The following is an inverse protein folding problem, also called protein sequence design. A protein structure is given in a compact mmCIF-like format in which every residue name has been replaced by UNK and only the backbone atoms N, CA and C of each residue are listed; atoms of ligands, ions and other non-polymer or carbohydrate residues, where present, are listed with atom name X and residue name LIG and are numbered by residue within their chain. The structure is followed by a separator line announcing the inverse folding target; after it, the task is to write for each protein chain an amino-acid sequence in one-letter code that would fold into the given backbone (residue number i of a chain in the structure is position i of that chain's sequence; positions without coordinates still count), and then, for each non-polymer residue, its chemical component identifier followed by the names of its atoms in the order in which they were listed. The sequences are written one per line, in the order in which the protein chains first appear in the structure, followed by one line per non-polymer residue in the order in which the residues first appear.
data_IF_914166266479
#
_entry.id   IF_914166266479
#
_cell.length_a   1.000
_cell.length_b   1.000
_cell.length_c   1.000
_cell.angle_alpha   90.00
_cell.angle_beta   90.00
_cell.angle_gamma   90.00
#
_symmetry.space_group_name_H-M   'P 1'
#
loop_
_entity.id
_entity.type
_entity.pdbx_description
1 polymer ?
#
# COMPACT_ATOMS: atom_id res chain seq x y z
N UNK A 1 -26.47 -58.04 29.95
CA UNK A 1 -26.00 -57.33 29.22
C UNK A 1 -26.68 -56.13 29.74
N UNK A 2 -26.05 -55.12 30.76
CA UNK A 2 -25.23 -54.13 30.64
C UNK A 2 -25.05 -53.13 30.03
N UNK A 3 -25.49 -52.03 30.18
CA UNK A 3 -25.76 -50.81 29.77
C UNK A 3 -24.01 -50.24 29.77
N UNK A 4 -24.19 -49.35 28.26
CA UNK A 4 -22.89 -49.23 28.06
C UNK A 4 -23.14 -47.89 27.87
N UNK A 5 -22.46 -45.87 27.96
CA UNK A 5 -22.48 -45.18 28.29
C UNK A 5 -23.03 -44.17 27.48
N UNK A 6 -23.98 -43.26 28.18
CA UNK A 6 -23.79 -41.79 27.93
C UNK A 6 -22.20 -41.23 28.14
N UNK A 7 -21.89 -40.68 26.86
CA UNK A 7 -20.64 -39.72 26.46
C UNK A 7 -21.13 -38.74 25.68
N UNK A 8 -21.54 -37.69 26.73
CA UNK A 8 -20.71 -36.66 25.94
C UNK A 8 -20.65 -35.96 24.68
N UNK A 9 -21.90 -35.59 24.86
CA UNK A 9 -22.18 -34.13 23.85
C UNK A 9 -20.93 -32.83 24.58
N UNK A 10 -19.72 -32.76 24.28
CA UNK A 10 -18.91 -31.82 23.82
C UNK A 10 -19.37 -30.74 23.88
N UNK A 11 -20.35 -30.29 24.83
CA UNK A 11 -20.56 -28.49 25.05
C UNK A 11 -19.43 -27.73 25.00
N UNK A 12 -18.84 -27.80 23.37
CA UNK A 12 -17.91 -26.48 23.75
C UNK A 12 -18.16 -25.42 24.51
N UNK A 13 -18.09 -24.82 25.36
CA UNK A 13 -18.12 -23.65 26.52
C UNK A 13 -17.10 -22.95 25.10
N UNK A 14 -18.09 -21.89 24.68
CA UNK A 14 -17.39 -21.24 24.16
C UNK A 14 -17.03 -20.16 25.04
N UNK A 15 -16.21 -19.91 25.56
CA UNK A 15 -15.41 -19.01 26.60
C UNK A 15 -15.98 -17.35 25.96
N UNK A 16 -17.53 -17.10 26.46
CA UNK A 16 -17.45 -15.78 26.53
C UNK A 16 -16.42 -14.71 26.68
N UNK A 17 -15.28 -14.48 25.68
CA UNK A 17 -14.57 -14.01 26.76
C UNK A 17 -14.99 -12.91 26.27
N UNK A 18 -14.96 -11.42 26.68
CA UNK A 18 -15.57 -10.03 26.46
C UNK A 18 -14.73 -9.46 25.37
N UNK A 19 -15.43 -9.22 24.18
CA UNK A 19 -14.46 -8.82 23.02
C UNK A 19 -13.89 -7.61 23.74
N UNK A 20 -12.86 -7.50 23.69
CA UNK A 20 -11.62 -6.26 24.36
C UNK A 20 -12.56 -4.67 23.30
N UNK A 21 -12.69 -4.14 23.89
CA UNK A 21 -13.21 -2.83 23.55
C UNK A 21 -12.18 -1.66 23.81
N UNK A 22 -11.51 -0.72 23.07
CA UNK A 22 -10.63 0.34 23.51
C UNK A 22 -11.53 1.21 24.04
N UNK A 23 -11.36 1.83 25.24
CA UNK A 23 -11.25 3.34 26.07
C UNK A 23 -11.78 4.11 24.90
N UNK A 24 -12.52 5.18 24.94
CA UNK A 24 -12.74 6.75 24.31
C UNK A 24 -10.82 7.02 24.41
N UNK A 25 -10.51 7.34 24.78
CA UNK A 25 -9.46 7.83 25.16
C UNK A 25 -8.01 6.97 24.32
N UNK A 26 -8.08 5.92 24.63
CA UNK A 26 -7.09 4.98 23.70
C UNK A 26 -7.76 4.68 22.21
N UNK A 27 -8.78 4.83 22.24
CA UNK A 27 -9.18 4.90 20.68
C UNK A 27 -8.64 5.93 19.85
N UNK A 28 -9.08 7.31 20.50
CA UNK A 28 -8.48 8.97 19.92
C UNK A 28 -6.58 8.57 19.87
N UNK A 29 -6.19 8.11 20.93
CA UNK A 29 -4.76 8.19 20.75
C UNK A 29 -4.87 7.14 19.84
N UNK A 30 -4.97 5.98 19.69
CA UNK A 30 -4.56 4.76 18.52
C UNK A 30 -4.86 5.66 16.60
N UNK A 31 -6.11 6.14 16.81
CA UNK A 31 -6.42 7.41 15.64
C UNK A 31 -5.09 7.80 15.53
N UNK A 32 -5.53 8.95 16.71
CA UNK A 32 -3.84 9.82 16.36
C UNK A 32 -2.24 9.67 15.99
N UNK A 33 -2.19 8.17 16.24
CA UNK A 33 -0.51 7.50 16.20
C UNK A 33 -0.73 7.35 14.80
N UNK A 34 -2.28 6.09 14.54
CA UNK A 34 -1.91 6.09 12.92
C UNK A 34 -2.06 7.12 12.00
N UNK A 35 -2.96 8.28 12.07
CA UNK A 35 -2.74 9.40 11.67
C UNK A 35 -1.32 9.51 11.31
N UNK A 36 -0.88 10.10 12.40
CA UNK A 36 0.74 10.83 12.15
C UNK A 36 1.39 9.88 12.35
N UNK A 37 1.36 8.61 12.04
CA UNK A 37 2.63 7.61 12.22
C UNK A 37 3.08 6.54 11.14
N UNK A 38 1.37 6.08 11.13
CA UNK A 38 1.34 4.73 10.91
C UNK A 38 0.51 5.07 9.77
N UNK A 39 -0.29 6.07 9.26
CA UNK A 39 -1.25 6.25 7.42
C UNK A 39 0.21 6.46 6.51
N UNK A 40 0.43 5.64 6.17
CA UNK A 40 1.54 5.42 5.06
C UNK A 40 0.24 5.75 3.92
N UNK A 41 -0.02 6.74 3.73
CA UNK A 41 -0.73 7.15 2.54
C UNK A 41 -0.27 6.37 1.06
N UNK A 42 -0.91 5.84 -0.01
CA UNK A 42 -0.16 4.59 -0.15
C UNK A 42 0.76 5.45 -1.16
N UNK A 43 2.35 5.13 -1.27
CA UNK A 43 3.43 5.96 -1.63
C UNK A 43 3.09 5.52 -2.86
N UNK A 44 3.91 7.31 -3.53
CA UNK A 44 3.16 7.49 -4.57
C UNK A 44 4.83 6.95 -5.76
N UNK A 45 4.72 5.92 -6.65
CA UNK A 45 5.96 5.59 -7.45
C UNK A 45 6.76 6.60 -8.51
N UNK A 46 7.34 7.41 -8.39
CA UNK A 46 8.48 8.21 -9.01
C UNK A 46 7.93 7.50 -10.35
N UNK A 47 7.52 8.13 -11.60
CA UNK A 47 8.05 7.23 -12.54
C UNK A 47 8.18 7.17 -13.66
N UNK A 48 9.76 8.23 -13.38
CA UNK A 48 11.21 7.80 -14.01
C UNK A 48 12.29 6.95 -13.42
N UNK A 49 11.95 6.70 -12.27
CA UNK A 49 12.60 6.06 -10.91
C UNK A 49 12.36 4.92 -9.69
N UNK A 50 10.71 4.77 -9.89
CA UNK A 50 10.45 3.98 -8.99
C UNK A 50 10.66 4.51 -7.25
N UNK A 51 10.93 5.21 -6.97
CA UNK A 51 11.40 5.75 -6.09
C UNK A 51 10.14 5.55 -5.26
N UNK A 52 9.32 5.23 -4.08
CA UNK A 52 8.20 5.36 -3.35
C UNK A 52 8.22 6.98 -2.84
N UNK A 53 7.45 7.66 -3.37
CA UNK A 53 7.14 9.00 -2.32
C UNK A 53 6.45 8.96 -1.52
N UNK A 54 6.42 9.64 -0.07
CA UNK A 54 4.88 10.44 0.70
C UNK A 54 4.55 11.53 -0.53
N UNK A 55 2.98 11.17 -0.19
CA UNK A 55 1.99 12.17 -0.91
C UNK A 55 2.49 13.89 -0.96
N UNK A 56 2.81 13.91 -0.07
CA UNK A 56 3.89 15.25 0.22
C UNK A 56 4.89 16.24 -0.15
N UNK A 57 5.70 14.78 0.02
CA UNK A 57 7.02 15.27 -1.46
C UNK A 57 6.80 14.93 -2.77
N UNK A 58 5.58 14.22 -3.14
CA UNK A 58 5.67 13.95 -4.60
C UNK A 58 5.62 15.35 -5.29
N UNK A 59 6.85 15.49 -6.32
CA UNK A 59 6.32 16.31 -7.18
C UNK A 59 5.47 15.69 -8.78
N UNK A 60 4.71 16.47 -9.26
CA UNK A 60 4.23 16.25 -10.35
C UNK A 60 4.34 16.85 -11.72
N UNK A 61 4.49 16.14 -12.79
CA UNK A 61 4.57 15.96 -14.08
C UNK A 61 3.34 16.07 -15.38
N UNK A 62 3.21 16.85 -16.17
CA UNK A 62 2.47 16.84 -16.77
C UNK A 62 2.35 15.15 -18.15
N UNK A 63 1.80 14.43 -18.19
CA UNK A 63 1.64 13.16 -18.66
C UNK A 63 2.07 13.49 -20.10
N UNK A 64 3.24 12.82 -20.88
CA UNK A 64 3.64 12.38 -21.93
C UNK A 64 2.96 11.17 -22.67
N UNK A 65 4.56 11.01 -23.41
CA UNK A 65 4.79 9.27 -24.11
C UNK A 65 4.72 8.69 -22.64
N UNK A 66 4.20 7.55 -22.71
CA UNK A 66 4.36 6.29 -21.76
C UNK A 66 5.68 5.51 -22.02
N UNK A 67 6.41 5.79 -23.62
CA UNK A 67 7.70 5.20 -23.31
C UNK A 67 8.60 5.64 -22.79
N UNK A 68 8.19 7.20 -22.28
CA UNK A 68 9.50 8.01 -21.61
C UNK A 68 9.69 7.12 -19.89
N UNK A 69 8.59 6.85 -19.17
CA UNK A 69 8.25 6.15 -17.79
C UNK A 69 9.35 5.18 -17.61
N UNK A 70 9.79 4.68 -17.04
CA UNK A 70 10.80 3.49 -16.72
C UNK A 70 9.63 2.36 -15.83
N UNK A 71 8.53 3.36 -14.64
CA UNK A 71 7.84 2.18 -14.50
C UNK A 71 6.69 1.81 -14.97
N UNK A 72 6.44 2.19 -16.61
CA UNK A 72 5.77 1.17 -17.28
C UNK A 72 6.09 0.66 -18.09
N UNK A 73 7.43 0.66 -18.42
CA UNK A 73 8.07 -0.08 -18.93
C UNK A 73 8.67 -1.62 -18.19
N UNK A 74 8.09 -0.91 -16.64
CA UNK A 74 8.77 -2.47 -16.16
C UNK A 74 8.23 -3.39 -15.59
N UNK A 75 6.77 -2.02 -15.12
CA UNK A 75 5.67 -2.66 -14.92
C UNK A 75 4.51 -2.67 -15.82
N UNK A 76 4.11 -3.50 -16.59
CA UNK A 76 3.09 -3.14 -17.50
C UNK A 76 1.41 -3.18 -17.01
N UNK A 77 1.94 -3.97 -16.05
CA UNK A 77 0.09 -3.68 -15.24
C UNK A 77 -0.31 -2.75 -14.24
N UNK A 78 0.55 -2.39 -14.09
CA UNK A 78 0.10 -0.38 -13.37
C UNK A 78 -0.48 0.06 -14.42
N UNK A 79 -1.77 0.26 -14.30
CA UNK A 79 -2.72 1.41 -15.02
C UNK A 79 -2.16 3.31 -14.68
N UNK A 80 -2.31 3.48 -15.46
CA UNK A 80 -2.13 5.10 -15.38
C UNK A 80 -2.93 5.65 -13.72
N UNK A 81 -4.18 5.37 -14.26
CA UNK A 81 -5.27 5.31 -13.22
C UNK A 81 -5.23 5.24 -11.42
N UNK A 82 -3.77 4.11 -11.59
CA UNK A 82 -3.48 3.71 -10.29
C UNK A 82 -2.65 4.75 -9.60
N UNK A 83 -1.91 5.74 -10.35
CA UNK A 83 -1.26 6.67 -9.84
C UNK A 83 -1.22 8.04 -10.11
N UNK A 84 -2.06 8.58 -11.17
CA UNK A 84 -2.31 9.88 -11.25
C UNK A 84 -2.98 10.59 -10.23
N UNK A 85 -2.31 11.86 -11.32
CA UNK A 85 -3.15 13.04 -9.53
C UNK A 85 -4.60 12.80 -9.73
N UNK A 86 -5.41 12.94 -8.54
CA UNK A 86 -6.91 13.01 -8.50
C UNK A 86 -7.46 14.56 -8.87
N UNK A 87 -6.22 15.02 -9.30
CA UNK A 87 -6.86 16.36 -9.67
C UNK A 87 -6.18 17.67 -9.83
N UNK A 88 -6.53 18.01 -11.40
CA UNK A 88 -7.16 17.99 -12.61
C UNK A 88 -6.08 16.37 -13.08
N UNK A 89 -6.62 16.13 -14.22
CA UNK A 89 -6.25 14.73 -14.88
C UNK A 89 -4.95 15.39 -15.69
N UNK A 90 -4.52 14.21 -15.87
CA UNK A 90 -2.84 13.86 -16.94
C UNK A 90 -2.21 14.71 -15.91
N UNK A 91 -1.52 14.56 -14.34
CA UNK A 91 -0.13 14.83 -13.80
C UNK A 91 0.01 13.55 -13.54
N UNK A 92 1.51 12.88 -13.25
CA UNK A 92 2.18 11.95 -12.95
C UNK A 92 3.34 12.24 -11.72
N UNK A 93 2.87 11.14 -10.81
CA UNK A 93 4.33 11.90 -9.85
C UNK A 93 5.42 11.45 -9.79
N UNK A 94 6.28 12.17 -9.65
CA UNK A 94 7.72 12.20 -9.66
C UNK A 94 8.55 12.65 -8.79
N UNK A 95 9.67 12.12 -8.33
CA UNK A 95 10.65 12.81 -7.23
C UNK A 95 11.23 14.33 -7.76
N UNK A 96 11.83 14.75 -6.56
CA UNK A 96 12.58 16.12 -7.03
C UNK A 96 13.85 16.19 -7.52
N UNK A 97 14.43 14.87 -7.59
CA UNK A 97 15.48 14.59 -8.77
C UNK A 97 15.15 14.67 -10.13
N UNK A 98 14.46 13.65 -10.25
CA UNK A 98 13.88 13.56 -11.79
C UNK A 98 13.28 14.44 -12.04
N UNK A 99 12.54 15.71 -11.49
CA UNK A 99 11.92 16.33 -12.14
C UNK A 99 12.97 17.70 -12.74
N UNK A 100 13.91 17.97 -12.17
CA UNK A 100 15.04 18.67 -12.34
C UNK A 100 16.04 18.15 -13.31
N UNK A 101 16.37 16.89 -13.92
CA UNK A 101 17.15 16.40 -13.79
C UNK A 101 16.71 15.15 -14.94
N UNK A 102 17.35 15.09 -16.35
CA UNK A 102 17.09 14.55 -17.64
C UNK A 102 17.12 13.14 -17.56
N UNK A 103 18.30 13.14 -16.78
CA UNK A 103 19.32 11.63 -16.77
C UNK A 103 18.49 10.93 -15.50
N UNK A 104 17.78 9.89 -15.72
CA UNK A 104 16.95 8.94 -14.63
C UNK A 104 17.71 7.76 -14.20
N UNK A 105 17.90 7.64 -13.38
CA UNK A 105 18.73 6.16 -12.83
C UNK A 105 17.66 4.82 -13.65
N UNK A 106 18.67 3.28 -13.87
CA UNK A 106 18.01 2.41 -14.70
C UNK A 106 17.69 1.71 -13.76
N UNK A 107 16.11 1.37 -14.04
CA UNK A 107 15.73 0.49 -12.59
C UNK A 107 16.09 -0.94 -12.92
N UNK A 108 16.44 -1.52 -12.13
CA UNK A 108 16.68 -2.97 -11.99
C UNK A 108 15.45 -3.64 -12.39
N UNK A 109 15.33 -4.83 -13.18
CA UNK A 109 14.09 -5.84 -13.14
C UNK A 109 13.83 -6.69 -11.82
N UNK A 110 12.95 -6.64 -11.34
CA UNK A 110 12.54 -7.74 -10.22
C UNK A 110 12.75 -9.37 -10.65
N UNK A 111 13.82 -9.62 -9.69
CA UNK A 111 14.85 -10.92 -10.47
C UNK A 111 13.74 -12.33 -10.23
N UNK A 112 13.98 -12.80 -11.19
CA UNK A 112 12.00 -14.01 -11.88
C UNK A 112 12.27 -14.81 -10.60
N UNK A 113 12.96 -15.32 -9.74
CA UNK A 113 13.11 -16.35 -8.29
C UNK A 113 12.07 -15.27 -7.52
N UNK A 114 11.48 -14.16 -7.72
CA UNK A 114 10.81 -13.53 -6.61
C UNK A 114 9.54 -13.54 -6.89
N UNK A 115 9.26 -14.02 -8.15
CA UNK A 115 8.03 -13.79 -9.28
C UNK A 115 7.17 -15.79 -8.73
N UNK A 116 7.74 -16.53 -7.93
CA UNK A 116 7.49 -18.28 -8.00
C UNK A 116 6.71 -17.96 -6.33
#
# INVERSE_FOLDING_TARGET
FTALPDNLYQQSTISTIPVWKPSWRLHQNLLQLFNDHYNQFPCLPCVYCDQLLYPEKAAWVIQGDLSTYALFQLYPSISLDDIAHPSPANKLPTCHSCKVSSTFPRLAQIPQEINN
#
